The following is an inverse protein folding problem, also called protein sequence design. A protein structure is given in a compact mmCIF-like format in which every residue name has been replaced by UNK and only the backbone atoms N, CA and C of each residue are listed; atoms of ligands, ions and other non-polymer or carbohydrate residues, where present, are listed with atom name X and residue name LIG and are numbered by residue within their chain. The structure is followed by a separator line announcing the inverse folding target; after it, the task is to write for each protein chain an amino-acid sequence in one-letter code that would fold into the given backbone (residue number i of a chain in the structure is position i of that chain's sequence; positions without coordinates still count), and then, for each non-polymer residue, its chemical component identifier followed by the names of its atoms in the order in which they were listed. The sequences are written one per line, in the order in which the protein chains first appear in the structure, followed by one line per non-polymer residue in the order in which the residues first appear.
data_IF_708247696652
#
_entry.id   IF_708247696652
#
_cell.length_a   1.000
_cell.length_b   1.000
_cell.length_c   1.000
_cell.angle_alpha   90.00
_cell.angle_beta   90.00
_cell.angle_gamma   90.00
#
_symmetry.space_group_name_H-M   'P 1'
#
loop_
_entity.id
_entity.type
_entity.pdbx_description
1 polymer ?
#
# COMPACT_ATOMS: atom_id res chain seq x y z
N UNK A 1 -19.14 -11.64 -13.46
CA UNK A 1 -20.23 -11.37 -13.96
C UNK A 1 -20.15 -13.07 -15.16
N UNK A 2 -19.54 -13.38 -15.96
CA UNK A 2 -19.38 -14.86 -16.48
C UNK A 2 -19.96 -15.64 -15.77
N UNK A 3 -19.55 -15.89 -14.85
CA UNK A 3 -20.10 -17.33 -13.46
C UNK A 3 -21.13 -17.47 -13.13
N UNK A 4 -21.93 -16.12 -13.04
CA UNK A 4 -23.14 -16.08 -12.67
C UNK A 4 -24.39 -16.49 -13.64
N UNK A 5 -23.35 -15.18 -15.21
CA UNK A 5 -24.13 -15.92 -16.63
C UNK A 5 -24.06 -17.78 -17.04
N UNK A 6 -22.95 -18.08 -16.72
CA UNK A 6 -22.56 -19.65 -17.01
C UNK A 6 -23.63 -20.22 -16.25
N UNK A 7 -24.01 -19.89 -14.87
CA UNK A 7 -25.11 -20.65 -13.89
C UNK A 7 -26.49 -20.67 -14.36
N UNK A 8 -26.79 -19.06 -14.93
CA UNK A 8 -28.35 -18.82 -15.27
C UNK A 8 -28.35 -19.35 -16.92
N UNK A 9 -27.83 -19.69 -17.56
CA UNK A 9 -27.56 -20.60 -18.68
C UNK A 9 -28.00 -22.23 -18.80
N UNK A 10 -26.94 -22.68 -17.18
CA UNK A 10 -26.54 -23.92 -17.14
C UNK A 10 -28.14 -24.11 -16.20
N UNK A 11 -29.49 -23.50 -15.56
CA UNK A 11 -30.54 -23.39 -15.11
C UNK A 11 -31.65 -23.60 -16.37
N UNK A 12 -31.47 -22.61 -17.30
CA UNK A 12 -32.57 -22.69 -17.98
C UNK A 12 -32.09 -23.69 -18.75
N UNK A 13 -31.43 -24.39 -19.04
CA UNK A 13 -31.33 -25.30 -19.83
C UNK A 13 -31.40 -26.43 -19.64
N UNK A 14 -31.16 -27.01 -17.83
CA UNK A 14 -31.59 -27.87 -17.53
C UNK A 14 -33.36 -27.82 -16.67
N UNK A 15 -33.82 -26.97 -16.70
CA UNK A 15 -35.59 -26.44 -17.05
C UNK A 15 -36.23 -26.85 -18.06
N UNK A 16 -34.90 -26.71 -19.20
CA UNK A 16 -35.48 -27.29 -20.60
C UNK A 16 -35.63 -28.32 -21.32
N UNK A 17 -34.74 -29.45 -20.18
CA UNK A 17 -34.41 -30.78 -20.49
C UNK A 17 -35.51 -31.45 -19.74
N UNK A 18 -36.59 -31.11 -18.33
CA UNK A 18 -37.60 -31.36 -17.75
C UNK A 18 -37.35 -33.27 -17.60
N UNK A 19 -35.94 -33.42 -17.26
CA UNK A 19 -35.97 -34.66 -17.24
C UNK A 19 -35.33 -35.01 -15.18
N UNK A 20 -36.31 -35.59 -14.90
CA UNK A 20 -36.74 -36.65 -13.44
C UNK A 20 -35.61 -36.25 -12.50
N UNK A 21 -34.47 -35.21 -11.98
CA UNK A 21 -33.89 -35.17 -11.40
C UNK A 21 -34.74 -34.99 -10.27
N UNK A 22 -34.20 -35.39 -8.66
CA UNK A 22 -34.46 -35.27 -7.35
C UNK A 22 -34.07 -33.38 -7.08
N UNK A 23 -35.57 -32.85 -6.52
CA UNK A 23 -35.27 -31.32 -6.52
C UNK A 23 -34.19 -31.13 -5.38
N UNK A 24 -33.67 -31.74 -4.62
CA UNK A 24 -32.50 -31.95 -3.96
C UNK A 24 -31.08 -31.37 -4.27
N UNK A 25 -31.15 -31.77 -5.92
CA UNK A 25 -29.85 -31.26 -6.62
C UNK A 25 -29.61 -29.93 -6.88
N UNK A 26 -30.72 -29.49 -6.84
CA UNK A 26 -30.91 -28.07 -7.32
C UNK A 26 -29.95 -27.32 -6.21
N UNK A 27 -30.66 -27.79 -4.82
CA UNK A 27 -30.39 -26.58 -3.56
C UNK A 27 -29.01 -27.45 -3.35
N UNK A 28 -28.65 -28.17 -3.33
CA UNK A 28 -27.17 -29.06 -3.07
C UNK A 28 -26.03 -28.08 -4.11
N UNK A 29 -26.25 -28.10 -5.05
CA UNK A 29 -25.46 -27.83 -6.24
C UNK A 29 -25.74 -25.78 -5.90
N UNK A 30 -27.10 -25.03 -5.87
CA UNK A 30 -26.53 -23.78 -5.94
C UNK A 30 -25.88 -23.16 -4.22
N UNK A 31 -26.08 -24.23 -3.26
CA UNK A 31 -25.24 -24.08 -1.76
C UNK A 31 -23.61 -24.04 -1.98
N UNK A 32 -23.30 -25.13 -2.78
CA UNK A 32 -21.97 -25.43 -2.97
C UNK A 32 -21.36 -24.58 -4.10
N UNK A 33 -22.28 -24.35 -5.05
CA UNK A 33 -21.36 -22.79 -5.55
C UNK A 33 -21.49 -21.13 -5.10
N UNK A 34 -22.49 -21.42 -4.19
CA UNK A 34 -22.21 -19.89 -3.03
C UNK A 34 -20.95 -20.28 -2.26
N UNK A 35 -21.00 -21.32 -1.69
CA UNK A 35 -19.69 -21.78 -0.85
C UNK A 35 -18.71 -21.64 -1.43
N UNK A 36 -18.27 -21.97 -2.56
CA UNK A 36 -17.05 -22.65 -3.31
C UNK A 36 -16.63 -21.23 -4.16
N UNK A 37 -17.95 -20.31 -4.91
CA UNK A 37 -17.48 -19.06 -5.72
C UNK A 37 -17.47 -18.48 -4.59
N UNK A 38 -18.18 -17.88 -3.69
CA UNK A 38 -18.30 -17.10 -2.70
C UNK A 38 -16.99 -17.03 -1.65
N UNK A 39 -16.84 -18.21 -1.23
CA UNK A 39 -15.44 -18.12 -0.52
C UNK A 39 -14.17 -18.43 -0.78
N UNK A 40 -14.23 -18.45 -2.22
CA UNK A 40 -12.94 -18.51 -2.54
C UNK A 40 -12.22 -16.79 -3.09
N UNK A 41 -14.23 -15.91 -3.26
CA UNK A 41 -13.28 -14.50 -3.25
C UNK A 41 -13.24 -13.79 -2.30
N UNK A 42 -14.05 -14.22 -1.28
CA UNK A 42 -13.88 -13.63 0.35
C UNK A 42 -12.37 -14.30 0.55
N UNK A 43 -11.63 -15.07 0.48
CA UNK A 43 -10.56 -15.65 0.73
C UNK A 43 -9.45 -14.78 0.02
N UNK A 44 -9.62 -14.73 -0.87
CA UNK A 44 -8.66 -13.79 -1.98
C UNK A 44 -8.87 -12.66 -1.29
N UNK A 45 -10.17 -11.72 -1.01
CA UNK A 45 -9.98 -10.80 -0.41
C UNK A 45 -8.95 -10.46 1.08
N UNK A 46 -9.88 -10.98 1.48
CA UNK A 46 -9.32 -11.19 2.93
C UNK A 46 -7.51 -11.32 3.50
N UNK A 47 -7.01 -12.77 2.16
CA UNK A 47 -5.61 -12.95 2.13
C UNK A 47 -4.89 -12.33 1.92
N UNK A 48 -5.62 -11.18 0.34
CA UNK A 48 -5.06 -9.24 0.36
C UNK A 48 -4.69 -8.92 1.05
N UNK A 49 -5.59 -8.71 1.54
CA UNK A 49 -5.85 -7.89 3.14
C UNK A 49 -5.07 -8.06 4.25
N UNK A 50 -4.73 -9.36 4.23
CA UNK A 50 -3.95 -9.82 5.68
C UNK A 50 -2.20 -9.74 4.99
N UNK A 51 -2.05 -9.93 3.50
CA UNK A 51 -0.70 -10.14 3.75
C UNK A 51 -0.72 -8.90 3.12
N UNK A 52 -0.97 -7.41 2.97
CA UNK A 52 -1.09 -5.82 3.22
C UNK A 52 -0.99 -5.76 4.16
N UNK A 53 -1.40 -5.64 4.81
CA UNK A 53 -1.35 -5.94 6.84
C UNK A 53 -0.34 -6.55 7.31
N UNK A 54 0.12 -7.60 6.74
CA UNK A 54 1.58 -8.80 7.47
C UNK A 54 3.05 -7.69 7.01
N UNK A 55 2.66 -6.74 6.33
CA UNK A 55 3.85 -5.48 5.43
C UNK A 55 3.81 -4.26 6.31
N UNK A 56 2.62 -4.11 6.91
CA UNK A 56 2.31 -3.08 8.46
C UNK A 56 3.03 -3.35 9.38
N UNK A 57 3.38 -4.77 9.73
CA UNK A 57 4.46 -5.12 10.79
C UNK A 57 5.66 -4.85 10.85
N UNK A 58 5.64 -3.72 11.07
CA UNK A 58 7.06 -2.94 12.29
C UNK A 58 8.41 -3.29 11.59
N UNK A 59 8.75 -4.52 10.06
CA UNK A 59 10.28 -4.02 9.92
C UNK A 59 10.43 -3.36 8.59
N UNK A 60 9.82 -3.26 7.23
CA UNK A 60 9.88 -3.15 6.21
C UNK A 60 9.50 -1.66 5.51
N UNK A 61 9.68 -0.70 6.33
CA UNK A 61 9.35 0.83 5.92
C UNK A 61 10.47 1.25 5.76
N UNK A 62 10.52 1.55 4.25
CA UNK A 62 11.70 1.97 3.82
C UNK A 62 11.81 3.55 4.93
N UNK A 63 13.42 3.63 4.84
CA UNK A 63 14.05 4.79 5.67
C UNK A 63 14.47 5.56 5.31
N UNK A 64 13.60 6.97 4.62
CA UNK A 64 13.60 7.76 3.28
C UNK A 64 14.53 9.39 4.46
N UNK A 65 15.46 9.49 3.33
CA UNK A 65 16.20 10.98 3.57
C UNK A 65 15.43 11.75 2.85
N UNK A 66 15.25 13.12 3.21
CA UNK A 66 15.08 13.92 2.11
C UNK A 66 15.74 14.83 2.30
N UNK A 67 16.24 15.80 0.75
CA UNK A 67 17.45 16.44 0.41
C UNK A 67 16.30 17.81 0.04
N UNK A 68 16.39 19.15 0.64
CA UNK A 68 15.64 20.39 0.78
C UNK A 68 14.63 20.15 1.81
N UNK A 69 14.94 20.73 2.80
CA UNK A 69 14.01 21.17 4.15
C UNK A 69 13.16 22.13 4.27
N UNK A 70 12.83 22.30 2.45
CA UNK A 70 11.66 23.63 1.67
C UNK A 70 10.33 22.90 2.38
N UNK A 71 9.22 24.15 2.06
CA UNK A 71 8.12 23.64 1.93
C UNK A 71 7.70 22.13 0.46
N UNK A 72 8.13 22.33 -0.37
CA UNK A 72 8.38 20.79 -1.08
C UNK A 72 8.76 19.78 -0.04
N UNK A 73 9.65 19.79 0.86
CA UNK A 73 10.23 18.57 1.23
C UNK A 73 9.50 18.35 2.55
N UNK A 74 8.67 19.42 2.79
CA UNK A 74 7.55 19.22 4.52
C UNK A 74 6.72 18.48 3.74
N UNK A 75 5.93 19.01 2.84
CA UNK A 75 5.13 18.76 2.45
C UNK A 75 5.13 17.05 1.92
N UNK A 76 5.86 16.58 1.11
CA UNK A 76 6.27 15.18 1.20
C UNK A 76 6.34 14.49 2.66
N UNK A 77 7.06 15.11 3.39
CA UNK A 77 7.56 14.27 4.62
C UNK A 77 6.04 14.17 5.45
N UNK A 78 4.93 15.16 5.14
CA UNK A 78 3.21 15.30 5.68
C UNK A 78 2.79 14.47 5.00
N UNK A 79 3.20 13.83 3.93
CA UNK A 79 1.93 13.15 3.10
C UNK A 79 2.58 11.89 3.46
N UNK A 80 3.89 11.08 3.93
CA UNK A 80 4.32 10.12 4.21
C UNK A 80 3.85 9.47 5.36
N UNK A 81 3.98 10.35 6.25
CA UNK A 81 3.54 10.29 7.69
C UNK A 81 1.71 10.33 8.18
N UNK A 82 0.98 10.57 7.13
CA UNK A 82 -0.43 10.59 6.69
C UNK A 82 -0.77 9.30 6.22
N UNK A 83 -0.17 9.04 5.43
CA UNK A 83 -0.07 7.82 4.79
C UNK A 83 0.58 6.72 5.24
N UNK A 84 0.63 6.11 6.20
CA UNK A 84 1.35 4.51 6.89
C UNK A 84 1.19 3.64 6.19
N UNK A 85 -0.11 3.20 4.85
CA UNK A 85 0.20 2.64 3.69
C UNK A 85 1.40 2.04 2.85
N UNK A 86 2.01 3.60 2.87
CA UNK A 86 3.24 3.72 1.72
C UNK A 86 4.72 3.43 2.08
N UNK A 87 4.52 2.35 3.66
CA UNK A 87 5.83 1.85 4.00
C UNK A 87 6.78 2.99 3.80
N UNK A 88 7.01 3.99 4.00
CA UNK A 88 8.09 4.75 3.48
C UNK A 88 8.16 5.95 4.73
N UNK A 89 9.02 5.97 5.61
CA UNK A 89 9.62 6.52 6.89
C UNK A 89 10.63 7.64 6.70
N UNK A 90 9.70 8.64 6.67
CA UNK A 90 11.09 10.02 6.48
C UNK A 90 12.13 9.86 7.99
N UNK A 91 13.25 9.75 8.15
CA UNK A 91 14.05 9.61 8.77
C UNK A 91 14.71 11.24 9.10
N UNK A 92 15.00 11.52 7.86
CA UNK A 92 16.06 12.94 8.42
C UNK A 92 15.59 13.95 7.36
N UNK A 93 15.91 15.14 7.80
CA UNK A 93 16.25 16.19 6.37
C UNK A 93 17.65 16.59 6.36
N UNK A 94 17.77 16.87 4.98
CA UNK A 94 19.30 17.59 4.64
C UNK A 94 19.20 18.78 4.13
N UNK A 95 19.54 20.30 4.10
CA UNK A 95 19.01 21.19 3.60
C UNK A 95 20.48 21.54 3.59
N UNK A 96 21.20 22.62 2.68
CA UNK A 96 22.58 24.00 2.75
C UNK A 96 22.15 25.14 3.64
N UNK A 97 20.63 25.42 4.05
CA UNK A 97 20.53 26.40 4.96
C UNK A 97 21.34 26.37 6.09
N UNK A 98 22.11 26.73 6.58
CA UNK A 98 22.84 26.70 7.64
C UNK A 98 21.74 26.98 9.09
N UNK A 99 20.74 28.05 8.97
CA UNK A 99 19.43 28.64 9.66
C UNK A 99 18.78 27.11 10.07
N UNK A 100 18.36 26.29 9.06
CA UNK A 100 17.59 24.99 9.62
C UNK A 100 18.53 23.90 9.90
N UNK A 101 19.77 23.88 9.64
CA UNK A 101 20.11 22.89 10.54
C UNK A 101 20.14 22.22 12.06
N UNK A 102 19.60 21.49 12.45
CA UNK A 102 19.21 20.97 13.99
C UNK A 102 18.18 21.07 14.55
N UNK A 103 17.33 22.03 13.34
CA UNK A 103 15.79 22.08 14.04
C UNK A 103 15.12 20.88 13.37
N UNK A 104 14.03 20.63 13.96
CA UNK A 104 12.90 19.56 14.22
C UNK A 104 11.78 20.18 13.37
N UNK A 105 11.18 19.54 11.88
CA UNK A 105 10.33 19.49 11.38
C UNK A 105 9.28 18.79 11.22
N UNK A 106 8.30 18.96 11.60
CA UNK A 106 7.32 17.68 11.90
C UNK A 106 7.94 16.45 12.60
N UNK A 107 8.28 16.63 13.55
CA UNK A 107 9.37 15.31 14.13
C UNK A 107 10.27 14.67 13.71
N UNK A 108 10.72 15.13 12.13
CA UNK A 108 11.71 14.74 11.80
C UNK A 108 13.11 15.98 11.94
N UNK A 109 14.21 15.45 12.23
CA UNK A 109 15.45 16.40 12.60
C UNK A 109 16.16 17.02 11.10
N UNK A 110 16.41 17.97 10.96
CA UNK A 110 17.61 18.35 10.01
C UNK A 110 18.78 18.30 10.38
N UNK A 111 19.74 16.88 9.75
CA UNK A 111 20.45 16.59 10.28
C UNK A 111 21.86 16.91 10.03
N UNK A 112 22.14 17.89 8.89
CA UNK A 112 23.17 18.49 8.52
C UNK A 112 23.04 19.11 6.68
N UNK A 113 24.05 19.18 6.32
CA UNK A 113 24.01 19.66 4.50
C UNK A 113 24.70 18.53 4.27
N UNK A 114 24.72 18.61 2.48
CA UNK A 114 25.04 17.63 1.41
C UNK A 114 26.25 17.29 1.70
N UNK A 115 27.24 17.88 2.56
CA UNK A 115 28.81 17.09 2.30
C UNK A 115 28.85 16.09 3.13
N UNK A 116 28.01 16.37 4.29
CA UNK A 116 27.59 15.02 5.48
C UNK A 116 26.73 13.78 5.33
N UNK A 117 26.73 13.37 4.35
CA UNK A 117 25.38 13.31 3.04
C UNK A 117 25.60 11.17 3.68
N UNK A 118 26.78 11.22 3.06
CA UNK A 118 27.70 9.76 3.18
C UNK A 118 27.10 8.87 4.61
N UNK A 119 28.30 9.99 5.83
CA UNK A 119 27.93 9.71 7.16
C UNK A 119 26.47 9.33 7.73
N UNK A 120 25.26 10.46 7.29
CA UNK A 120 24.10 10.40 7.21
C UNK A 120 23.72 9.01 7.30
N UNK A 121 23.39 8.54 5.85
CA UNK A 121 22.97 7.45 5.21
C UNK A 121 23.56 6.64 5.56
N UNK A 122 24.57 5.86 6.36
CA UNK A 122 25.08 5.03 7.31
C UNK A 122 24.61 4.72 8.66
N UNK A 123 24.55 6.50 9.58
CA UNK A 123 24.10 6.32 10.91
C UNK A 123 22.76 6.16 10.94
N UNK A 124 22.09 6.81 10.02
CA UNK A 124 20.62 6.31 9.85
C UNK A 124 20.01 5.66 9.11
N UNK A 125 20.04 4.44 8.48
CA UNK A 125 20.32 3.30 7.79
C UNK A 125 19.45 3.48 6.50
N UNK A 126 19.93 5.00 5.52
CA UNK A 126 18.93 5.11 4.60
C UNK A 126 18.47 4.05 3.71
N UNK A 127 17.19 3.65 3.39
CA UNK A 127 16.99 3.06 2.04
C UNK A 127 16.64 3.66 0.79
N UNK A 128 16.49 4.66 1.07
CA UNK A 128 15.36 5.53 0.06
C UNK A 128 15.97 7.39 -0.09
N UNK A 129 16.50 8.58 -1.17
CA UNK A 129 16.92 9.27 -1.01
C UNK A 129 15.86 10.59 -1.87
N UNK A 130 15.24 11.09 -1.54
CA UNK A 130 13.87 12.15 -2.15
C UNK A 130 14.65 13.51 -2.29
N UNK A 131 14.97 14.19 -3.31
CA UNK A 131 15.38 15.64 -3.63
C UNK A 131 13.74 16.15 -3.77
N UNK A 132 14.12 17.02 -3.08
CA UNK A 132 12.34 18.18 -2.49
C UNK A 132 13.33 19.18 -2.92
N UNK A 133 13.87 19.68 -4.08
CA UNK A 133 14.58 20.69 -4.12
C UNK A 133 13.80 21.53 -5.64
N UNK A 134 13.18 22.84 -5.13
CA UNK A 134 12.63 23.13 -6.12
C UNK A 134 13.22 23.47 -7.34
N UNK A 135 13.17 22.75 -8.65
CA UNK A 135 13.70 23.08 -9.69
C UNK A 135 12.75 23.83 -10.73
N UNK A 136 13.23 25.28 -10.11
CA UNK A 136 12.76 26.61 -11.02
C UNK A 136 13.08 27.92 -10.50
N UNK A 137 14.29 28.75 -10.69
CA UNK A 137 14.96 29.77 -10.65
C UNK A 137 13.64 30.19 -11.52
N UNK A 138 12.64 31.12 -12.15
CA UNK A 138 12.03 31.95 -13.23
C UNK A 138 13.24 32.43 -13.97
#
# INVERSE_FOLDING_TARGET
MASAVSNGLLFIYIFFIRSISPRSIFIITAMLDVFFIGGSRIVFRIGRRLRDNKSLSLNNAKRILIIGAGEAGVTIAREMLSHKELQSKPVAFVDENPEKIGKVINGIPVVGNLEKINEIILKKKVDEIIIAIPSAKP
#
